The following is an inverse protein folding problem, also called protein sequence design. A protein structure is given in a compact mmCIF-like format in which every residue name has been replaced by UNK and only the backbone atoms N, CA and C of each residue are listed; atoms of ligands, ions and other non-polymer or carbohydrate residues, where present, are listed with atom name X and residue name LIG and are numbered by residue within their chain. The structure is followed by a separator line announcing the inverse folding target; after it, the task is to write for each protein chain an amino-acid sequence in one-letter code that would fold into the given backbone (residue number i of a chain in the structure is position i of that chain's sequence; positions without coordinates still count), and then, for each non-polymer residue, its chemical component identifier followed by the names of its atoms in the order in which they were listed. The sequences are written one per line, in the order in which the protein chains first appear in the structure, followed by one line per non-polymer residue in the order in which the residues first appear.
data_IF_825849040252
#
_entry.id   IF_825849040252
#
_cell.length_a   1.000
_cell.length_b   1.000
_cell.length_c   1.000
_cell.angle_alpha   90.00
_cell.angle_beta   90.00
_cell.angle_gamma   90.00
#
_symmetry.space_group_name_H-M   'P 1'
#
loop_
_entity.id
_entity.type
_entity.pdbx_description
1 polymer ?
#
# COMPACT_ATOMS: atom_id res chain seq x y z
N UNK A 1 44.98 25.53 16.34
CA UNK A 1 44.67 24.19 16.88
C UNK A 1 42.61 23.67 17.20
N UNK A 2 42.61 24.60 17.95
CA UNK A 2 41.43 24.46 18.03
C UNK A 2 40.10 24.06 17.34
N UNK A 3 40.09 24.70 15.97
CA UNK A 3 39.21 24.84 14.98
C UNK A 3 39.04 23.20 14.58
N UNK A 4 40.61 22.71 14.39
CA UNK A 4 40.49 21.01 13.90
C UNK A 4 39.90 20.00 14.57
N UNK A 5 40.27 20.21 15.97
CA UNK A 5 39.51 19.43 16.97
C UNK A 5 37.67 19.59 17.01
N UNK A 6 37.34 20.72 16.55
CA UNK A 6 35.77 20.99 16.55
C UNK A 6 35.38 20.11 14.95
N UNK A 7 35.93 20.32 14.24
CA UNK A 7 35.69 19.61 12.85
C UNK A 7 35.71 18.15 12.95
N UNK A 8 36.94 17.65 13.57
CA UNK A 8 37.05 16.01 13.92
C UNK A 8 35.84 15.73 14.99
N UNK A 9 35.72 16.65 15.95
CA UNK A 9 34.17 16.04 16.61
C UNK A 9 33.19 15.99 15.87
N UNK A 10 32.70 16.92 15.25
CA UNK A 10 31.64 17.06 14.13
C UNK A 10 31.70 15.93 13.30
N UNK A 11 32.46 15.47 12.52
CA UNK A 11 32.75 14.59 11.86
C UNK A 11 32.38 13.22 12.56
N UNK A 12 32.83 13.22 13.69
CA UNK A 12 32.54 11.73 14.41
C UNK A 12 31.37 11.50 14.38
N UNK A 13 30.65 12.83 15.33
CA UNK A 13 29.44 12.97 15.82
C UNK A 13 28.62 12.48 14.10
N UNK A 14 28.65 13.09 13.41
CA UNK A 14 27.53 12.54 12.39
C UNK A 14 28.02 11.50 11.48
N UNK A 15 28.74 10.77 11.70
CA UNK A 15 29.22 9.46 11.28
C UNK A 15 28.62 8.72 12.27
N UNK A 16 28.71 8.97 13.73
CA UNK A 16 28.30 8.27 14.81
C UNK A 16 26.52 8.06 14.27
N UNK A 17 25.50 9.33 13.99
CA UNK A 17 24.45 9.62 13.40
C UNK A 17 24.27 8.75 12.26
N UNK A 18 24.74 8.65 11.03
CA UNK A 18 24.82 7.74 10.21
C UNK A 18 24.66 6.25 10.44
N UNK A 19 25.75 5.44 11.02
CA UNK A 19 25.45 4.33 11.21
C UNK A 19 24.38 3.83 12.48
N UNK A 20 23.77 4.81 13.33
CA UNK A 20 22.65 4.66 14.05
C UNK A 20 21.25 4.29 13.29
N UNK A 21 21.50 5.39 12.17
CA UNK A 21 20.24 5.70 11.37
C UNK A 21 20.36 4.82 10.09
N UNK A 22 21.41 4.25 9.81
CA UNK A 22 21.43 3.75 8.24
C UNK A 22 20.63 2.37 8.08
N UNK A 23 20.23 1.52 9.17
CA UNK A 23 19.65 0.05 8.88
C UNK A 23 18.48 0.33 8.93
N UNK A 24 17.88 2.14 9.39
CA UNK A 24 16.53 2.46 9.64
C UNK A 24 16.33 2.55 8.12
N UNK A 25 17.47 3.66 7.81
CA UNK A 25 17.06 4.27 6.47
C UNK A 25 16.89 3.22 5.64
N UNK A 26 17.92 1.83 5.33
CA UNK A 26 18.25 0.95 4.47
C UNK A 26 16.75 -0.20 4.26
N UNK A 27 15.70 -0.17 5.36
CA UNK A 27 14.65 -1.15 6.05
C UNK A 27 13.74 -0.11 4.88
N UNK A 28 13.51 0.78 5.49
CA UNK A 28 12.23 2.16 5.26
C UNK A 28 12.47 2.28 3.53
N UNK A 29 13.95 2.65 3.10
CA UNK A 29 13.91 2.92 1.45
C UNK A 29 14.07 1.67 0.41
N UNK A 30 15.20 1.15 1.31
CA UNK A 30 15.74 0.05 -0.15
C UNK A 30 14.77 -1.35 -0.11
N UNK A 31 14.39 -1.38 1.32
CA UNK A 31 13.15 -2.70 1.63
C UNK A 31 12.35 -2.37 0.97
N UNK A 32 11.35 -1.16 1.56
CA UNK A 32 10.36 -0.48 1.21
C UNK A 32 9.27 -1.74 1.24
N UNK A 33 8.79 -1.52 2.61
CA UNK A 33 8.01 -2.48 2.96
C UNK A 33 6.56 -2.11 2.68
N UNK A 34 6.42 -0.63 2.30
CA UNK A 34 5.37 -0.29 2.55
C UNK A 34 5.03 0.22 0.58
N UNK A 35 5.79 0.02 -0.17
CA UNK A 35 5.60 0.41 -1.36
C UNK A 35 5.65 1.36 -2.03
N UNK A 36 6.38 2.53 -1.15
CA UNK A 36 6.51 3.80 -1.21
C UNK A 36 7.47 4.46 -2.04
N UNK A 37 8.91 3.97 -2.10
CA UNK A 37 9.99 4.57 -2.12
C UNK A 37 10.46 3.71 -3.11
N UNK A 38 11.27 2.95 -3.45
CA UNK A 38 12.20 2.71 -4.44
C UNK A 38 11.69 1.47 -5.50
N UNK A 39 10.66 1.25 -4.75
CA UNK A 39 9.76 -0.23 -5.76
C UNK A 39 10.99 -1.22 -5.90
N UNK A 40 11.95 -1.25 -5.42
CA UNK A 40 13.23 -2.27 -6.14
C UNK A 40 12.65 -3.50 -6.13
N UNK A 41 11.82 -4.24 -5.70
CA UNK A 41 11.63 -5.20 -5.32
C UNK A 41 9.99 -5.95 -5.79
N UNK A 42 9.78 -6.91 -6.15
CA UNK A 42 8.44 -7.17 -6.89
C UNK A 42 7.79 -8.03 -5.97
N UNK A 43 7.87 -8.33 -4.57
CA UNK A 43 7.20 -8.71 -3.39
C UNK A 43 7.59 -7.93 -2.09
N UNK A 44 5.93 -7.91 -1.58
CA UNK A 44 6.07 -7.03 -0.37
C UNK A 44 6.60 -7.78 0.79
N UNK A 45 7.55 -7.49 1.89
CA UNK A 45 7.39 -8.24 3.04
C UNK A 45 6.23 -8.19 4.19
N UNK A 46 5.38 -7.08 3.65
CA UNK A 46 4.37 -6.89 4.65
C UNK A 46 3.26 -6.43 3.47
N UNK A 47 1.85 -6.34 3.94
CA UNK A 47 1.13 -5.51 3.51
C UNK A 47 1.58 -4.06 2.87
N UNK A 48 1.36 -3.58 1.51
CA UNK A 48 1.70 -2.37 1.21
C UNK A 48 0.42 -1.61 1.40
N UNK A 49 0.96 -0.30 1.32
CA UNK A 49 0.19 1.12 1.10
C UNK A 49 -0.47 0.86 -0.40
N UNK A 50 -1.54 -0.03 -0.40
CA UNK A 50 -2.46 -0.25 -1.70
C UNK A 50 -3.06 1.01 -2.17
N UNK A 51 -3.59 1.61 -1.22
CA UNK A 51 -4.01 2.72 -1.45
C UNK A 51 -3.78 3.89 -1.92
N UNK A 52 -1.94 3.77 -1.84
CA UNK A 52 -1.39 4.88 -2.38
C UNK A 52 -0.78 4.60 -3.59
N UNK A 53 -0.19 3.33 -3.46
CA UNK A 53 0.25 2.64 -5.13
C UNK A 53 -0.92 2.56 -6.26
N UNK A 54 -1.80 2.35 -5.31
CA UNK A 54 -3.11 2.41 -6.97
C UNK A 54 -3.55 3.47 -7.49
N UNK A 55 -3.91 4.74 -6.34
CA UNK A 55 -3.51 5.80 -6.80
C UNK A 55 -2.28 6.67 -7.57
N UNK A 56 -1.42 5.92 -7.03
CA UNK A 56 -0.07 6.84 -8.12
C UNK A 56 -0.12 5.89 -9.20
N UNK A 57 -0.46 4.23 -9.64
CA UNK A 57 -0.54 3.86 -10.37
C UNK A 57 -1.56 4.35 -11.86
N UNK A 58 -2.96 4.61 -11.43
CA UNK A 58 -3.53 4.93 -12.03
C UNK A 58 -3.64 6.65 -13.07
N UNK A 59 -2.87 7.52 -12.15
CA UNK A 59 -2.40 8.84 -12.30
C UNK A 59 -1.53 8.48 -13.45
N UNK A 60 -0.43 7.45 -13.52
CA UNK A 60 0.40 7.60 -14.84
C UNK A 60 0.15 6.12 -16.01
N UNK A 61 -1.27 6.11 -15.94
CA UNK A 61 -2.15 5.05 -16.64
C UNK A 61 -3.50 5.82 -17.09
N UNK A 62 -3.85 6.82 -17.05
CA UNK A 62 -5.18 7.77 -16.12
C UNK A 62 -6.15 7.50 -17.42
N UNK A 63 -5.54 6.77 -18.94
CA UNK A 63 -6.84 6.20 -20.38
C UNK A 63 -7.17 4.77 -19.97
N UNK A 64 -6.27 4.31 -19.25
CA UNK A 64 -6.83 2.52 -19.28
C UNK A 64 -7.87 2.20 -18.78
N UNK A 65 -8.18 2.53 -17.59
CA UNK A 65 -9.45 1.95 -17.11
C UNK A 65 -10.63 3.24 -16.62
N UNK A 66 -11.36 3.19 -16.56
CA UNK A 66 -13.04 4.09 -16.40
C UNK A 66 -13.64 3.89 -15.24
N UNK A 67 -13.83 2.45 -14.91
CA UNK A 67 -14.95 1.83 -13.93
C UNK A 67 -13.91 1.19 -12.61
N UNK A 68 -14.46 1.43 -11.68
CA UNK A 68 -13.95 0.95 -10.08
C UNK A 68 -14.60 0.45 -9.22
N UNK A 69 -14.25 -0.02 -8.51
CA UNK A 69 -14.40 -1.21 -7.22
C UNK A 69 -13.67 -0.76 -6.21
N UNK A 70 -14.59 -0.34 -5.31
CA UNK A 70 -14.21 0.06 -3.83
C UNK A 70 -15.21 -0.81 -2.73
N UNK A 71 -14.32 -0.99 -1.90
CA UNK A 71 -14.78 -1.67 -0.49
C UNK A 71 -13.10 -2.02 0.14
N UNK A 72 -13.43 -3.00 1.07
CA UNK A 72 -12.80 -3.34 2.09
C UNK A 72 -11.88 -4.73 1.71
N UNK A 73 -11.29 -5.22 1.68
CA UNK A 73 -10.27 -6.67 1.56
C UNK A 73 -11.29 -7.44 1.28
N UNK A 74 -12.82 -7.43 1.65
CA UNK A 74 -13.66 -8.79 1.30
C UNK A 74 -13.84 -8.65 0.11
N UNK A 75 -13.94 -7.12 -0.58
CA UNK A 75 -14.04 -6.90 -2.52
C UNK A 75 -12.81 -7.45 -3.04
N UNK A 76 -11.90 -7.52 -2.02
CA UNK A 76 -10.52 -7.59 -3.29
C UNK A 76 -10.88 -8.97 -3.95
N UNK A 77 -11.37 -10.18 -3.98
CA UNK A 77 -11.51 -11.27 -4.66
C UNK A 77 -12.44 -10.54 -6.03
N UNK A 78 -12.97 -10.39 -6.06
CA UNK A 78 -13.90 -9.78 -7.15
C UNK A 78 -12.50 -9.17 -8.74
N UNK A 79 -12.75 -10.48 -9.77
CA UNK A 79 -12.21 -10.43 -10.58
C UNK A 79 -13.06 -9.07 -11.80
N UNK A 80 -12.13 -7.89 -11.87
CA UNK A 80 -12.91 -7.03 -12.71
C UNK A 80 -12.91 -7.11 -14.01
N UNK A 81 -11.96 -8.08 -14.75
CA UNK A 81 -11.97 -8.33 -15.95
C UNK A 81 -13.11 -9.43 -16.51
N UNK A 82 -14.07 -9.71 -15.58
CA UNK A 82 -15.51 -10.22 -15.77
C UNK A 82 -16.55 -9.35 -15.95
N UNK A 83 -16.07 -8.07 -15.19
CA UNK A 83 -17.80 -7.52 -15.38
C UNK A 83 -17.42 -6.66 -16.63
N UNK A 84 -18.52 -6.47 -17.15
CA UNK A 84 -19.11 -6.14 -18.39
C UNK A 84 -19.32 -4.25 -18.32
N UNK A 85 -19.48 -3.86 -19.20
CA UNK A 85 -19.70 -2.51 -19.34
C UNK A 85 -18.61 -1.35 -19.13
N UNK A 86 -17.33 -1.37 -18.90
CA UNK A 86 -15.92 -0.84 -18.88
C UNK A 86 -15.27 -1.36 -18.84
N UNK A 87 -13.73 -0.59 -18.24
CA UNK A 87 -12.35 -0.97 -18.22
C UNK A 87 -12.84 -0.94 -16.51
N UNK A 88 -12.50 -1.59 -15.99
CA UNK A 88 -12.43 -1.76 -14.46
C UNK A 88 -11.42 -1.94 -13.89
N UNK A 89 -11.23 -1.29 -12.25
CA UNK A 89 -10.01 -1.51 -11.82
C UNK A 89 -10.08 -2.13 -10.65
N UNK A 90 -9.73 -2.65 -9.74
CA UNK A 90 -10.49 -2.75 -8.50
C UNK A 90 -9.38 -2.14 -7.36
N UNK A 91 -10.03 -1.33 -6.91
CA UNK A 91 -9.27 -0.09 -5.54
C UNK A 91 -9.71 -0.23 -4.63
N UNK A 92 -10.23 -1.60 -4.19
CA UNK A 92 -9.87 -2.34 -2.63
C UNK A 92 -9.18 -2.03 -1.75
N UNK A 93 -8.58 -2.31 -1.03
CA UNK A 93 -7.65 -1.93 0.40
C UNK A 93 -8.74 -2.35 1.85
N UNK A 94 -7.16 -3.09 2.56
CA UNK A 94 -8.13 -3.78 3.93
C UNK A 94 -8.24 -1.87 4.78
N UNK A 95 -9.57 -2.42 5.07
CA UNK A 95 -10.47 -1.52 6.14
C UNK A 95 -10.51 -0.53 5.70
N UNK A 96 -11.30 -0.40 4.37
CA UNK A 96 -11.07 0.52 3.38
C UNK A 96 -12.96 0.96 3.93
N UNK A 97 -12.79 2.24 3.78
CA UNK A 97 -13.71 2.94 4.63
C UNK A 97 -14.52 4.11 3.43
N UNK A 98 -15.87 4.09 3.67
CA UNK A 98 -16.87 5.30 2.64
C UNK A 98 -16.22 6.49 2.82
N UNK A 99 -15.47 6.75 3.98
CA UNK A 99 -15.13 8.23 3.79
C UNK A 99 -13.90 8.26 2.94
N UNK A 100 -12.68 7.02 3.12
CA UNK A 100 -12.06 7.27 2.13
C UNK A 100 -11.76 7.34 1.12
N UNK A 101 -12.82 6.24 0.13
CA UNK A 101 -13.18 5.82 -1.32
C UNK A 101 -14.16 7.66 -1.52
N UNK A 102 -14.98 7.84 -1.12
CA UNK A 102 -14.66 9.41 -1.24
C UNK A 102 -13.80 10.27 -1.81
N UNK A 103 -12.56 10.66 -0.74
CA UNK A 103 -11.73 11.09 -0.77
C UNK A 103 -11.01 10.40 -2.18
N UNK A 104 -10.58 9.17 -2.25
CA UNK A 104 -9.92 8.55 -3.81
C UNK A 104 -10.52 9.05 -4.75
N UNK A 105 -12.28 8.74 -4.81
CA UNK A 105 -12.83 9.21 -5.74
C UNK A 105 -12.57 10.68 -6.58
N UNK A 106 -13.24 12.02 -5.28
CA UNK A 106 -12.37 13.04 -5.10
C UNK A 106 -11.30 13.12 -6.12
N UNK A 107 -10.37 12.83 -4.95
CA UNK A 107 -8.38 13.08 -5.81
C UNK A 107 -8.70 12.60 -7.22
N UNK A 108 -9.26 11.43 -7.69
CA UNK A 108 -8.93 10.62 -9.32
C UNK A 108 -10.16 11.67 -9.70
N UNK A 109 -11.15 12.65 -10.08
CA UNK A 109 -11.53 13.02 -10.63
C UNK A 109 -10.58 14.39 -10.29
N UNK A 110 -10.20 15.30 -9.94
CA UNK A 110 -9.53 16.31 -9.89
C UNK A 110 -8.16 15.82 -10.71
N UNK A 111 -7.91 14.88 -10.85
CA UNK A 111 -6.81 14.98 -11.53
C UNK A 111 -6.74 13.80 -12.88
N UNK A 112 -8.13 14.28 -13.44
CA UNK A 112 -8.71 14.05 -14.74
C UNK A 112 -8.81 12.25 -14.57
N UNK A 113 -8.78 11.32 -13.68
CA UNK A 113 -9.31 10.33 -14.39
C UNK A 113 -10.39 10.18 -14.58
N UNK A 114 -10.97 9.63 -16.02
CA UNK A 114 -12.42 9.38 -16.11
C UNK A 114 -13.11 8.37 -15.18
N UNK A 115 -14.28 8.53 -14.43
CA UNK A 115 -14.98 7.96 -13.80
C UNK A 115 -16.75 7.80 -14.41
N UNK A 116 -16.86 6.10 -14.95
CA UNK A 116 -18.04 5.78 -15.78
C UNK A 116 -18.67 5.11 -14.90
N UNK A 117 -18.05 4.35 -14.19
CA UNK A 117 -18.84 3.79 -13.48
C UNK A 117 -18.71 3.43 -12.02
N UNK A 118 -19.03 2.83 -10.90
CA UNK A 118 -18.46 2.55 -9.54
C UNK A 118 -19.21 1.75 -8.83
N UNK A 119 -18.55 0.70 -8.57
CA UNK A 119 -18.99 -0.40 -7.63
C UNK A 119 -18.83 -0.27 -6.35
N UNK A 120 -19.40 0.02 -5.17
CA UNK A 120 -18.76 -0.03 -3.51
C UNK A 120 -19.56 -0.84 -2.92
N UNK A 121 -18.65 -2.13 -2.14
CA UNK A 121 -18.90 -2.93 -1.62
C UNK A 121 -19.18 -2.49 0.06
N UNK A 122 -20.01 -2.48 0.67
CA UNK A 122 -19.81 -1.86 1.97
C UNK A 122 -20.56 -3.16 2.97
N UNK A 123 -19.33 -3.21 3.59
CA UNK A 123 -19.67 -4.91 5.24
C UNK A 123 -20.02 -3.43 6.67
N UNK A 124 -20.72 -4.54 7.05
CA UNK A 124 -20.92 -3.94 8.35
C UNK A 124 -19.37 -3.57 9.22
N UNK A 125 -18.32 -3.58 8.89
CA UNK A 125 -16.76 -3.80 9.78
C UNK A 125 -17.00 -1.94 8.90
N UNK A 126 -17.09 -1.53 7.76
CA UNK A 126 -16.78 -0.48 7.54
C UNK A 126 -17.61 0.99 7.78
N UNK A 127 -18.86 0.16 8.46
CA UNK A 127 -19.74 1.02 9.18
C UNK A 127 -19.68 1.24 10.54
N UNK A 128 -19.16 0.04 11.33
CA UNK A 128 -18.54 0.02 12.89
C UNK A 128 -16.69 0.86 13.24
N UNK A 129 -16.38 1.14 12.02
CA UNK A 129 -15.17 1.84 12.62
C UNK A 129 -15.36 3.31 12.27
N UNK A 130 -14.52 3.75 13.61
CA UNK A 130 -14.84 5.45 13.42
C UNK A 130 -13.29 5.79 12.17
N UNK A 131 -13.84 6.84 11.70
CA UNK A 131 -12.66 7.16 10.07
C UNK A 131 -11.76 7.66 11.25
N UNK A 132 -11.23 8.41 12.26
CA UNK A 132 -10.78 9.10 13.35
C UNK A 132 -9.69 8.43 13.57
N UNK A 133 -9.80 6.98 14.16
CA UNK A 133 -8.61 6.39 14.55
C UNK A 133 -7.70 5.67 13.34
N UNK A 134 -8.12 5.72 12.42
CA UNK A 134 -7.43 5.51 11.10
C UNK A 134 -6.26 6.35 10.79
N UNK A 135 -6.07 7.85 10.79
CA UNK A 135 -5.15 8.76 10.34
C UNK A 135 -3.51 8.06 10.20
N UNK A 136 -3.57 7.57 11.27
CA UNK A 136 -2.03 6.95 11.46
C UNK A 136 -1.77 5.73 11.20
N UNK A 137 -3.10 5.12 9.93
CA UNK A 137 -2.15 3.53 9.58
C UNK A 137 -1.71 3.56 8.52
N UNK A 138 0.00 3.79 8.63
CA UNK A 138 0.45 3.21 6.89
C UNK A 138 -0.38 2.61 5.98
N UNK A 139 -1.05 1.78 6.56
CA UNK A 139 -1.49 1.10 5.58
C UNK A 139 -2.01 1.48 4.28
N UNK A 140 -3.18 2.35 4.93
CA UNK A 140 -4.23 3.29 4.29
C UNK A 140 -4.15 4.70 4.18
N UNK A 141 -3.27 5.42 4.48
CA UNK A 141 -2.23 6.97 4.62
C UNK A 141 -2.56 6.86 3.16
N UNK A 142 -3.66 7.99 2.30
CA UNK A 142 -3.96 9.07 1.48
C UNK A 142 -2.71 9.25 0.84
N UNK A 143 -2.97 9.33 -0.70
CA UNK A 143 -2.26 9.92 -1.91
C UNK A 143 -1.93 11.53 -0.99
N UNK A 144 -1.02 12.00 -0.88
CA UNK A 144 -0.44 13.41 -0.93
C UNK A 144 -0.91 14.39 -1.95
N UNK A 145 -1.69 15.86 -1.83
CA UNK A 145 -2.00 16.33 -2.46
C UNK A 145 -0.69 17.82 -2.64
N UNK A 146 -0.58 18.27 -1.55
CA UNK A 146 0.01 19.66 -1.54
C UNK A 146 1.53 19.16 -0.87
N UNK A 147 2.57 20.21 -1.02
CA UNK A 147 3.82 20.16 -0.37
C UNK A 147 3.80 19.50 0.92
N UNK A 148 3.41 20.49 2.12
CA UNK A 148 3.44 19.75 3.30
C UNK A 148 3.39 18.83 4.01
N UNK A 149 1.99 17.73 2.88
CA UNK A 149 1.28 16.37 3.13
C UNK A 149 2.43 15.59 2.38
N UNK A 150 3.10 16.06 1.82
CA UNK A 150 4.37 15.35 0.93
C UNK A 150 5.52 14.73 1.78
N UNK A 151 5.80 16.35 2.91
CA UNK A 151 6.96 16.02 3.71
C UNK A 151 6.23 14.99 4.59
N UNK A 152 5.28 15.43 5.35
CA UNK A 152 4.92 14.53 6.49
C UNK A 152 4.61 13.14 5.38
N UNK A 153 4.05 12.86 4.98
CA UNK A 153 3.87 11.43 4.04
C UNK A 153 5.11 10.79 4.03
N UNK A 154 6.33 11.30 3.48
CA UNK A 154 7.50 11.03 3.39
C UNK A 154 8.08 10.69 4.83
N UNK A 155 7.82 11.67 5.88
CA UNK A 155 8.72 11.27 7.46
C UNK A 155 7.96 10.21 7.92
N UNK A 156 6.81 10.28 7.69
CA UNK A 156 5.92 9.08 8.58
C UNK A 156 6.68 7.95 8.38
N UNK A 157 6.87 7.30 6.92
CA UNK A 157 7.04 6.24 6.26
C UNK A 157 8.81 6.01 6.54
N UNK A 158 9.34 6.82 6.21
CA UNK A 158 10.89 6.95 6.48
C UNK A 158 11.38 6.92 8.32
N UNK A 159 10.87 7.07 8.80
CA UNK A 159 10.70 7.47 10.47
C UNK A 159 9.93 6.17 11.16
N UNK A 160 9.08 5.77 10.10
CA UNK A 160 8.56 4.66 11.03
C UNK A 160 9.10 3.37 11.41
N UNK A 161 9.38 3.45 13.23
CA UNK A 161 9.97 1.74 12.81
C UNK A 161 9.58 0.52 12.86
N UNK A 162 9.90 -0.32 12.46
CA UNK A 162 9.08 -1.93 11.83
C UNK A 162 9.04 -2.38 13.44
N UNK A 163 7.77 -2.38 13.28
CA UNK A 163 7.55 -3.13 14.74
C UNK A 163 7.62 -4.90 14.53
N UNK A 164 8.10 -5.17 13.24
CA UNK A 164 8.20 -6.46 12.57
C UNK A 164 9.45 -7.33 13.56
N UNK A 165 8.93 -8.37 14.07
CA UNK A 165 10.33 -9.37 14.09
C UNK A 165 11.02 -9.59 12.89
N UNK A 166 12.54 -9.77 12.77
CA UNK A 166 13.18 -9.46 11.81
C UNK A 166 13.76 -10.95 11.15
N UNK A 167 13.59 -11.79 11.90
CA UNK A 167 13.18 -13.32 11.57
C UNK A 167 11.90 -13.32 11.18
N UNK A 168 10.71 -13.45 10.96
CA UNK A 168 9.41 -13.31 10.06
C UNK A 168 10.03 -12.37 8.57
N UNK A 169 11.05 -11.28 8.98
CA UNK A 169 10.91 -10.78 7.42
C UNK A 169 12.32 -11.05 6.57
N UNK A 170 13.04 -12.50 7.62
CA UNK A 170 13.65 -13.39 6.47
C UNK A 170 12.90 -14.60 5.64
N UNK A 171 11.58 -14.85 6.10
CA UNK A 171 11.16 -15.77 6.40
C UNK A 171 10.07 -15.52 5.70
N UNK A 172 10.01 -14.72 4.82
CA UNK A 172 8.38 -14.26 4.11
C UNK A 172 8.32 -15.03 2.79
N UNK A 173 7.05 -15.56 3.26
CA UNK A 173 6.22 -16.30 2.19
C UNK A 173 5.88 -14.90 1.30
N UNK A 174 5.80 -15.33 -0.03
CA UNK A 174 5.73 -13.85 -1.02
C UNK A 174 4.40 -13.56 -1.39
N UNK A 175 3.78 -13.46 -1.24
CA UNK A 175 2.39 -13.28 -0.57
C UNK A 175 1.58 -11.50 -1.14
N UNK A 176 2.80 -10.85 -1.40
CA UNK A 176 2.24 -9.72 -1.99
C UNK A 176 3.18 -9.54 -3.56
N UNK A 177 2.72 -9.77 -4.53
CA UNK A 177 2.96 -9.43 -6.16
C UNK A 177 3.05 -8.13 -6.20
N UNK A 178 3.45 -7.21 -6.65
CA UNK A 178 3.58 -5.43 -7.10
C UNK A 178 3.16 -5.38 -8.73
N UNK A 179 3.37 -6.54 -9.81
CA UNK A 179 3.26 -6.21 -10.78
C UNK A 179 1.49 -6.71 -10.95
N UNK A 180 1.25 -7.87 -10.26
CA UNK A 180 -0.13 -8.69 -10.11
C UNK A 180 -1.27 -7.46 -9.47
N UNK A 181 -0.25 -6.91 -8.23
CA UNK A 181 -1.84 -5.55 -8.18
C UNK A 181 -1.70 -4.87 -8.75
N UNK A 182 -0.94 -4.61 -9.23
CA UNK A 182 -0.84 -3.01 -9.96
C UNK A 182 -1.90 -3.55 -11.23
N UNK A 183 -1.62 -4.62 -11.63
CA UNK A 183 -2.43 -4.91 -13.61
C UNK A 183 -3.76 -4.64 -13.41
N UNK A 184 -4.56 -5.09 -12.30
CA UNK A 184 -5.53 -5.19 -12.40
C UNK A 184 -6.71 -4.73 -10.94
N UNK A 185 -5.72 -4.59 -10.23
CA UNK A 185 -6.26 -4.13 -8.55
C UNK A 185 -5.89 -5.73 -7.53
N UNK A 186 -6.52 -6.54 -8.18
CA UNK A 186 -6.30 -7.33 -7.57
C UNK A 186 -4.88 -8.21 -6.63
N UNK A 187 -5.08 -8.52 -5.34
CA UNK A 187 -4.23 -9.06 -4.59
C UNK A 187 -4.74 -10.50 -4.80
N UNK A 188 -3.84 -11.33 -5.42
CA UNK A 188 -3.62 -13.08 -5.23
C UNK A 188 -3.11 -13.07 -3.85
N UNK A 189 -3.51 -12.67 -2.65
CA UNK A 189 -2.95 -13.35 -1.73
C UNK A 189 -3.16 -14.99 -1.93
N UNK A 190 -2.12 -15.81 -1.27
CA UNK A 190 -2.48 -17.03 -1.72
C UNK A 190 -3.50 -18.02 -1.01
N UNK A 191 -4.63 -17.36 -0.77
CA UNK A 191 -5.86 -17.49 -1.00
C UNK A 191 -6.75 -18.82 -1.61
N UNK A 192 -6.30 -18.19 -2.86
CA UNK A 192 -6.80 -18.96 -3.89
C UNK A 192 -6.35 -20.23 -4.24
N UNK A 193 -5.03 -20.84 -3.85
CA UNK A 193 -3.90 -21.62 -3.50
C UNK A 193 -5.11 -22.66 -2.43
N UNK A 194 -5.59 -21.96 -0.99
CA UNK A 194 -5.82 -22.69 -0.14
C UNK A 194 -6.93 -23.03 0.08
N UNK A 195 -7.94 -22.25 -0.81
CA UNK A 195 -9.27 -22.36 -1.25
C UNK A 195 -9.11 -23.37 -1.74
N UNK A 196 -8.13 -23.65 -3.59
CA UNK A 196 -8.60 -24.39 -4.19
C UNK A 196 -8.07 -25.85 -3.52
N UNK A 197 -6.98 -26.07 -2.83
CA UNK A 197 -6.54 -27.08 -1.69
C UNK A 197 -7.95 -27.34 -0.98
N UNK A 198 -8.06 -26.42 -0.49
CA UNK A 198 -9.39 -27.15 0.36
C UNK A 198 -10.83 -27.88 -0.38
N UNK A 199 -11.19 -27.42 -1.35
CA UNK A 199 -11.97 -27.42 -2.57
C UNK A 199 -11.55 -29.04 -3.05
N UNK A 200 -10.09 -28.99 -3.09
CA UNK A 200 -10.09 -30.05 -3.60
C UNK A 200 -9.79 -31.41 -2.55
N UNK A 201 -9.34 -31.06 -1.11
CA UNK A 201 -9.76 -32.44 -0.08
C UNK A 201 -11.29 -32.13 0.02
N UNK A 202 -12.28 -31.64 -0.40
CA UNK A 202 -13.42 -31.58 0.37
C UNK A 202 -14.18 -32.24 -1.15
N UNK A 203 -13.68 -32.20 -2.33
CA UNK A 203 -14.23 -33.35 -3.71
C UNK A 203 -13.26 -34.97 -3.20
N UNK A 204 -12.66 -34.88 -2.60
CA UNK A 204 -11.64 -36.42 -2.35
C UNK A 204 -12.57 -36.92 -0.91
N UNK A 205 -12.73 -36.44 -0.07
CA UNK A 205 -13.76 -36.77 0.63
C UNK A 205 -15.06 -36.48 1.33
N UNK A 206 -16.32 -36.57 -0.04
CA UNK A 206 -17.58 -36.44 0.73
C UNK A 206 -17.91 -36.76 1.99
#
# INVERSE_FOLDING_TARGET
MEFKKFFKSLTLISLLIFIVWSPLFYFNVIVDPYGIFLKLYTHFPTEPNKRYMKIQYLKKHPEKFDSFIFGSSRMNSINPEIIPGGNWYNMTYSLGLPKDHLEDLKYMHDNGIKIKNILIGIDYMALLNNPTNNIKDLLRKKYPVNFNEKIEFYKDYLFNRPTYDFVKLMNIEKDFNRNTLLKNGIINAGGDKIIKQNLEKHIQNP
#
